data_IF_195058285909
#
_entry.id   IF_195058285909
#
_cell.length_a   1.000
_cell.length_b   1.000
_cell.length_c   1.000
_cell.angle_alpha   90.00
_cell.angle_beta   90.00
_cell.angle_gamma   90.00
#
_symmetry.space_group_name_H-M   'P 1'
#
loop_
_entity.id
_entity.type
_entity.pdbx_description
1 polymer ?
#
# COMPACT_ATOMS: atom_id res chain seq x y z
N UNK A 1 -6.20 -0.33 -20.76
CA UNK A 1 -5.53 0.43 -20.84
C UNK A 1 -5.70 1.16 -18.80
N UNK A 2 -4.95 0.76 -18.20
CA UNK A 2 -5.69 1.61 -16.20
C UNK A 2 -5.57 3.27 -16.97
N UNK A 3 -6.96 3.60 -16.17
CA UNK A 3 -6.68 5.21 -16.12
C UNK A 3 -5.77 6.04 -15.35
N UNK A 4 -4.38 6.28 -16.26
CA UNK A 4 -3.54 7.03 -15.02
C UNK A 4 -3.86 7.77 -14.23
N UNK A 5 -4.63 8.70 -13.80
CA UNK A 5 -5.40 9.45 -13.26
C UNK A 5 -5.88 8.63 -12.20
N UNK A 6 -6.50 7.71 -12.43
CA UNK A 6 -7.41 7.36 -11.19
C UNK A 6 -6.70 6.36 -10.76
N UNK A 7 -5.09 5.78 -11.45
CA UNK A 7 -4.34 4.82 -10.69
C UNK A 7 -3.22 5.56 -9.67
N UNK A 8 -2.83 6.73 -10.08
CA UNK A 8 -1.91 7.65 -9.08
C UNK A 8 -2.68 8.30 -7.89
N UNK A 9 -4.02 8.49 -8.94
CA UNK A 9 -4.49 9.98 -7.55
C UNK A 9 -5.63 8.69 -6.56
N UNK A 10 -5.99 7.94 -6.90
CA UNK A 10 -6.82 6.39 -6.29
C UNK A 10 -5.69 5.67 -5.04
N UNK A 11 -4.45 5.51 -5.49
CA UNK A 11 -3.64 4.78 -4.33
C UNK A 11 -3.49 6.05 -3.55
N UNK A 12 -2.94 7.42 -4.18
CA UNK A 12 -2.93 8.46 -3.04
C UNK A 12 -4.03 8.60 -2.47
N UNK A 13 -5.32 8.84 -2.69
CA UNK A 13 -6.14 8.79 -1.52
C UNK A 13 -6.33 7.40 -0.70
N UNK A 14 -6.37 5.99 -1.25
CA UNK A 14 -6.02 5.56 -0.66
C UNK A 14 -4.86 5.12 0.76
N UNK A 15 -4.04 5.76 0.47
CA UNK A 15 -3.08 5.83 1.53
C UNK A 15 -3.36 6.95 2.51
N UNK A 16 -3.99 8.12 2.02
CA UNK A 16 -4.73 8.90 2.91
C UNK A 16 -5.21 8.67 3.82
N UNK A 17 -6.73 7.77 3.47
CA UNK A 17 -7.71 6.85 4.02
C UNK A 17 -7.12 5.80 5.02
N UNK A 18 -5.66 5.42 4.32
CA UNK A 18 -5.76 4.16 5.96
C UNK A 18 -5.07 4.65 6.84
N UNK A 19 -4.76 6.14 6.83
CA UNK A 19 -4.08 6.60 8.08
C UNK A 19 -5.40 7.40 8.71
N UNK A 20 -6.41 7.70 8.49
CA UNK A 20 -8.13 8.39 8.80
C UNK A 20 -7.79 7.69 10.53
N UNK A 21 -8.48 6.38 10.92
CA UNK A 21 -8.25 6.61 12.40
C UNK A 21 -7.19 7.08 12.96
N UNK A 22 -5.93 7.23 12.84
CA UNK A 22 -4.81 7.34 13.78
C UNK A 22 -4.97 9.10 13.93
N UNK A 23 -5.27 9.74 12.64
CA UNK A 23 -5.38 10.94 12.72
C UNK A 23 -6.55 11.46 13.76
N UNK A 24 -8.16 10.65 13.59
CA UNK A 24 -8.87 11.00 13.80
C UNK A 24 -8.64 11.00 15.47
N UNK A 25 -7.93 9.96 15.66
CA UNK A 25 -7.63 9.81 17.29
C UNK A 25 -6.62 10.83 17.94
N UNK A 26 -5.95 11.20 17.23
CA UNK A 26 -4.66 12.02 17.39
C UNK A 26 -5.50 13.32 17.82
N UNK A 27 -6.56 13.58 17.06
CA UNK A 27 -7.27 14.93 17.12
C UNK A 27 -8.45 15.06 18.28
N UNK A 28 -9.01 13.38 18.82
CA UNK A 28 -9.70 13.50 19.95
C UNK A 28 -9.29 13.35 21.30
N UNK A 29 -8.08 12.68 21.11
CA UNK A 29 -6.94 12.68 22.21
C UNK A 29 -7.63 11.61 23.33
N UNK A 30 -7.99 10.74 22.50
CA UNK A 30 -9.10 9.30 23.12
C UNK A 30 -8.10 8.21 22.93
N UNK A 31 -7.03 8.23 22.54
CA UNK A 31 -6.01 6.68 22.08
C UNK A 31 -5.49 6.06 23.44
N UNK A 32 -6.89 6.19 24.61
CA UNK A 32 -6.65 5.91 25.71
C UNK A 32 -7.28 4.30 26.35
N UNK A 33 -7.29 3.39 25.10
CA UNK A 33 -7.48 2.04 25.52
C UNK A 33 -6.91 1.24 24.12
N UNK A 34 -6.45 0.06 24.50
CA UNK A 34 -5.72 -0.89 23.94
C UNK A 34 -6.33 -1.26 22.49
N UNK A 35 -7.80 -1.52 23.03
CA UNK A 35 -8.76 -1.81 22.18
C UNK A 35 -8.80 -1.12 20.93
N UNK A 36 -8.80 0.47 21.08
CA UNK A 36 -8.78 1.36 19.93
C UNK A 36 -7.73 1.42 19.26
N UNK A 37 -6.34 0.96 19.39
CA UNK A 37 -4.92 0.45 19.08
C UNK A 37 -5.54 -0.50 18.06
N UNK A 38 -6.09 -1.35 18.79
CA UNK A 38 -6.12 -2.59 17.89
C UNK A 38 -7.60 -2.67 16.36
N UNK A 39 -7.96 -1.47 16.67
CA UNK A 39 -9.24 -1.44 16.15
C UNK A 39 -8.96 -0.67 14.70
N UNK A 40 -8.03 0.65 15.12
CA UNK A 40 -6.80 1.99 14.19
C UNK A 40 -6.26 0.87 13.08
N UNK A 41 -5.59 -0.44 13.79
CA UNK A 41 -4.60 -0.96 13.17
C UNK A 41 -4.95 -1.95 12.54
N UNK A 42 -6.10 -2.67 12.70
CA UNK A 42 -7.04 -3.77 11.74
C UNK A 42 -7.53 -2.88 10.43
N UNK A 43 -8.28 -1.71 10.93
CA UNK A 43 -8.27 -0.23 9.61
C UNK A 43 -7.50 -0.38 8.83
N UNK A 44 -6.41 -0.01 8.98
CA UNK A 44 -5.14 0.72 8.25
C UNK A 44 -4.68 -0.61 7.92
N UNK A 45 -4.49 -2.25 8.15
CA UNK A 45 -4.30 -2.80 7.74
C UNK A 45 -4.92 -3.09 6.69
N UNK A 46 -6.02 -3.61 6.72
CA UNK A 46 -7.52 -3.33 5.77
C UNK A 46 -7.66 -2.95 4.29
N UNK A 47 -7.02 -1.62 5.02
CA UNK A 47 -6.95 0.04 3.54
C UNK A 47 -5.35 -0.60 2.92
N UNK A 48 -4.64 -1.04 3.40
CA UNK A 48 -3.36 -1.25 2.79
C UNK A 48 -3.32 -2.30 2.09
N UNK A 49 -4.04 -3.77 2.71
CA UNK A 49 -4.35 -4.73 1.55
C UNK A 49 -5.27 -4.29 0.40
N UNK A 50 -5.96 -3.25 0.31
CA UNK A 50 -6.81 -2.96 -0.80
C UNK A 50 -5.67 -2.14 -1.68
N UNK A 51 -5.04 -1.03 -0.94
CA UNK A 51 -4.23 -0.73 -1.68
C UNK A 51 -3.15 -1.57 -2.03
N UNK A 52 -2.35 -2.61 -1.61
CA UNK A 52 -1.54 -3.69 -1.93
C UNK A 52 -2.32 -4.48 -3.24
N UNK A 53 -3.20 -5.33 -2.95
CA UNK A 53 -3.45 -5.45 -4.55
C UNK A 53 -3.78 -4.58 -5.62
N UNK A 54 -4.13 -2.96 -5.23
CA UNK A 54 -3.99 -2.31 -6.51
C UNK A 54 -2.85 -2.09 -6.95
N UNK A 55 -1.75 -2.08 -6.35
CA UNK A 55 -0.74 -2.03 -6.56
C UNK A 55 0.28 -3.06 -7.39
N UNK A 56 -0.25 -4.84 -6.70
CA UNK A 56 0.46 -5.44 -7.65
C UNK A 56 -0.44 -5.73 -8.84
N UNK A 57 -1.75 -5.21 -9.01
CA UNK A 57 -2.92 -5.26 -10.42
C UNK A 57 -2.06 -4.19 -11.88
N UNK A 58 -1.59 -2.84 -10.73
CA UNK A 58 -1.20 -1.93 -11.77
C UNK A 58 0.14 -2.57 -11.65
N UNK A 59 1.15 -3.31 -11.25
CA UNK A 59 2.41 -3.73 -11.43
C UNK A 59 2.37 -4.39 -12.64
N UNK A 60 1.58 -5.58 -12.49
CA UNK A 60 1.08 -6.36 -13.41
C UNK A 60 1.09 -5.89 -15.13
N UNK A 61 0.00 -5.10 -15.10
CA UNK A 61 -0.62 -4.42 -16.04
C UNK A 61 1.04 -3.15 -16.33
N UNK A 62 1.61 -2.34 -16.00
CA UNK A 62 2.63 -1.83 -16.13
C UNK A 62 3.88 -2.96 -16.94
N UNK A 63 4.14 -3.47 -16.46
CA UNK A 63 5.31 -4.98 -16.77
C UNK A 63 4.85 -5.55 -17.77
N UNK A 64 3.67 -5.67 -18.31
CA UNK A 64 3.55 -5.78 -19.92
C UNK A 64 3.88 -4.55 -20.86
N UNK A 65 3.36 -3.22 -20.68
CA UNK A 65 3.13 -2.56 -21.17
C UNK A 65 4.61 -1.52 -21.37
N UNK A 66 5.29 -2.39 -20.60
CA UNK A 66 6.88 -1.54 -20.32
C UNK A 66 8.21 -2.37 -21.32
N UNK A 67 9.02 -1.43 -21.82
CA UNK A 67 10.15 -2.00 -22.55
C UNK A 67 11.30 -2.69 -20.87
N UNK A 68 12.11 -3.90 -21.16
CA UNK A 68 12.66 -4.71 -20.20
C UNK A 68 13.31 -3.55 -19.28
N UNK A 69 13.62 -2.60 -19.32
CA UNK A 69 14.61 -1.59 -18.45
C UNK A 69 13.53 -1.17 -17.34
N UNK A 70 12.61 -1.20 -17.84
CA UNK A 70 11.59 -0.72 -16.19
C UNK A 70 10.51 -1.67 -16.19
N UNK A 71 10.81 -3.03 -16.83
CA UNK A 71 9.57 -4.45 -16.24
C UNK A 71 10.47 -4.53 -15.16
N UNK A 72 11.53 -4.79 -14.72
CA UNK A 72 12.15 -5.53 -13.56
C UNK A 72 11.62 -4.91 -12.07
N UNK A 73 11.70 -3.35 -12.28
CA UNK A 73 11.01 -2.60 -11.38
C UNK A 73 9.13 -2.90 -10.95
N UNK A 74 8.98 -3.47 -12.02
CA UNK A 74 7.51 -3.55 -11.53
C UNK A 74 7.45 -5.30 -11.16
N UNK A 75 8.05 -6.37 -11.78
CA UNK A 75 8.26 -7.43 -10.96
C UNK A 75 8.59 -7.92 -10.10
N UNK A 76 9.61 -6.88 -9.71
CA UNK A 76 10.14 -6.95 -7.71
C UNK A 76 9.31 -6.35 -7.15
N UNK A 77 8.52 -5.17 -7.39
CA UNK A 77 7.66 -4.90 -6.34
C UNK A 77 6.95 -5.44 -6.07
N UNK A 78 6.00 -6.41 -8.01
CA UNK A 78 4.92 -7.29 -7.23
C UNK A 78 5.40 -8.52 -6.27
N UNK A 79 6.51 -9.17 -6.70
CA UNK A 79 7.00 -9.63 -5.72
C UNK A 79 7.04 -9.66 -4.78
N UNK A 80 7.36 -8.59 -3.62
CA UNK A 80 7.72 -7.93 -2.67
C UNK A 80 6.53 -7.78 -1.92
N UNK A 81 5.64 -7.12 -2.98
CA UNK A 81 3.80 -7.16 -2.46
C UNK A 81 3.31 -8.17 -2.13
N UNK A 82 3.54 -9.87 -2.94
CA UNK A 82 3.16 -10.66 -2.69
C UNK A 82 3.43 -11.44 -0.88
N UNK A 83 5.13 -11.47 -1.04
CA UNK A 83 5.46 -11.83 -0.03
C UNK A 83 5.05 -10.89 1.45
N UNK A 84 5.02 -9.77 1.24
CA UNK A 84 4.33 -8.85 2.45
C UNK A 84 2.62 -9.47 2.71
N UNK A 85 2.45 -9.07 1.58
CA UNK A 85 0.64 -10.05 1.86
C UNK A 85 0.51 -11.11 2.52
N UNK A 86 1.36 -12.64 2.23
CA UNK A 86 1.60 -13.18 3.03
C UNK A 86 1.89 -13.24 4.02
N UNK A 87 3.14 -12.49 4.64
CA UNK A 87 3.29 -12.09 5.71
C UNK A 87 2.02 -11.38 6.37
N UNK A 88 1.46 -10.43 6.30
CA UNK A 88 0.19 -9.67 6.78
C UNK A 88 -0.79 -11.29 6.93
N UNK A 89 -0.90 -11.98 5.97
CA UNK A 89 -2.42 -13.19 6.08
C UNK A 89 -1.62 -13.91 7.51
N UNK A 90 -0.61 -14.35 7.41
CA UNK A 90 0.50 -15.25 8.94
C UNK A 90 -0.07 -14.34 9.96
N UNK A 91 -0.02 -12.78 9.96
CA UNK A 91 0.01 -12.44 11.49
C UNK A 91 -1.25 -12.30 11.81
N UNK A 92 -2.35 -12.24 10.46
CA UNK A 92 -3.70 -12.02 10.93
C UNK A 92 -4.60 -13.61 11.18
N UNK A 93 -3.84 -14.51 10.91
CA UNK A 93 -4.30 -16.46 11.16
C UNK A 93 -3.78 -16.28 12.76
N UNK A 94 -2.36 -16.08 12.94
CA UNK A 94 -1.65 -15.48 14.48
C UNK A 94 -2.72 -15.23 15.54
N UNK A 95 -2.75 -13.77 15.20
CA UNK A 95 -3.96 -12.83 15.87
C UNK A 95 -5.21 -13.52 16.11
N UNK A 96 -5.78 -13.50 15.01
CA UNK A 96 -6.89 -14.07 15.50
C UNK A 96 -7.51 -15.69 16.15
N UNK A 97 -6.15 -16.26 15.79
CA UNK A 97 -5.70 -17.45 16.92
C UNK A 97 -5.22 -16.85 18.43
N UNK A 98 -4.93 -15.81 18.39
CA UNK A 98 -4.41 -15.61 19.98
C UNK A 98 -5.34 -14.73 20.57
N UNK A 99 -6.23 -13.84 19.94
CA UNK A 99 -7.33 -12.56 20.11
C UNK A 99 -8.42 -13.65 21.35
N UNK A 100 -8.29 -14.78 21.62
CA UNK A 100 -8.61 -15.55 22.72
C UNK A 100 -7.68 -15.01 24.23
N UNK A 101 -6.26 -15.35 24.07
CA UNK A 101 -5.70 -15.51 25.75
C UNK A 101 -4.64 -14.86 25.36
N UNK A 102 -4.07 -13.87 26.17
CA UNK A 102 -2.78 -13.56 27.24
C UNK A 102 -2.17 -12.39 26.72
N UNK A 103 -2.34 -11.48 27.98
CA UNK A 103 -1.61 -9.93 28.18
C UNK A 103 -0.26 -9.81 28.11
N UNK A 104 0.10 -10.80 27.38
CA UNK A 104 2.06 -10.58 27.66
C UNK A 104 2.37 -10.69 26.06
N UNK A 105 2.54 -9.24 25.27
CA UNK A 105 3.20 -9.20 24.45
C UNK A 105 3.23 -7.77 23.80
N UNK A 106 3.86 -6.76 24.60
CA UNK A 106 3.69 -5.70 24.44
C UNK A 106 4.75 -5.39 22.98
N UNK A 107 5.61 -6.25 23.18
CA UNK A 107 6.74 -6.62 21.88
C UNK A 107 6.19 -6.89 20.46
N UNK A 108 5.07 -7.81 20.66
CA UNK A 108 3.81 -7.79 19.06
C UNK A 108 3.79 -6.29 18.63
N UNK A 109 3.21 -5.42 19.74
CA UNK A 109 2.48 -4.39 18.86
C UNK A 109 3.55 -3.37 18.59
N UNK A 110 5.28 -3.23 18.89
CA UNK A 110 6.21 -2.32 17.85
C UNK A 110 6.29 -3.59 16.23
N UNK A 111 6.27 -5.24 16.61
CA UNK A 111 6.63 -5.64 14.99
C UNK A 111 5.75 -5.08 14.27
N UNK A 112 4.12 -5.24 14.53
CA UNK A 112 3.04 -4.54 13.93
C UNK A 112 3.15 -3.11 13.45
N UNK A 113 3.94 -2.28 14.12
CA UNK A 113 4.04 -1.00 13.73
C UNK A 113 5.35 -0.44 12.59
N UNK A 114 6.16 -1.64 12.61
CA UNK A 114 7.41 -1.82 12.28
C UNK A 114 7.22 -2.34 10.70
N UNK A 115 6.29 -3.20 10.69
CA UNK A 115 5.09 -3.69 9.06
C UNK A 115 4.68 -2.89 8.50
N UNK A 116 3.85 -2.51 9.25
CA UNK A 116 2.78 -0.90 8.52
C UNK A 116 4.10 0.25 7.99
N UNK A 117 4.79 0.82 8.77
CA UNK A 117 6.21 1.67 8.01
C UNK A 117 6.64 0.79 7.31
N UNK A 118 6.86 -0.47 7.23
CA UNK A 118 7.61 -0.70 5.96
C UNK A 118 6.89 -0.62 5.00
N UNK A 119 5.27 -0.87 4.77
CA UNK A 119 5.07 -1.07 4.04
C UNK A 119 4.17 0.36 3.23
N UNK A 120 4.16 1.26 4.36
CA UNK A 120 3.66 2.84 4.01
C UNK A 120 4.88 3.20 3.26
N UNK A 121 6.15 3.02 3.48
CA UNK A 121 7.37 3.07 2.82
C UNK A 121 7.46 2.90 1.44
N UNK A 122 6.81 1.44 1.32
CA UNK A 122 7.40 0.32 -0.07
C UNK A 122 5.89 1.34 -1.51
N UNK A 123 5.13 1.35 -0.12
CA UNK A 123 3.98 2.14 -1.10
C UNK A 123 4.14 3.40 -1.51
N UNK A 124 4.42 4.59 -0.78
CA UNK A 124 5.22 5.81 -1.00
C UNK A 124 6.15 5.67 -2.28
N UNK A 125 7.03 4.55 -2.14
CA UNK A 125 7.89 4.66 -3.12
C UNK A 125 7.64 3.81 -4.92
N UNK A 126 6.72 3.02 -4.45
CA UNK A 126 5.59 2.95 -5.77
C UNK A 126 5.23 4.08 -6.46
N UNK A 127 4.03 4.66 -5.69
CA UNK A 127 3.36 5.36 -6.18
C UNK A 127 4.69 6.76 -7.18
N UNK A 128 5.73 6.78 -6.38
CA UNK A 128 6.46 8.03 -6.86
C UNK A 128 7.25 7.32 -8.30
N UNK A 129 7.47 6.07 -8.09
CA UNK A 129 7.96 5.27 -9.22
C UNK A 129 7.21 5.89 -10.78
N UNK A 130 5.39 5.34 -10.18
CA UNK A 130 4.38 5.05 -11.16
C UNK A 130 4.24 6.47 -11.78
N UNK A 131 4.73 7.43 -11.08
CA UNK A 131 4.21 9.24 -11.28
C UNK A 131 5.26 8.97 -12.48
N UNK A 132 6.25 8.66 -12.39
CA UNK A 132 7.59 9.26 -12.87
C UNK A 132 7.28 8.75 -13.86
N UNK A 133 7.34 7.25 -14.41
CA UNK A 133 6.83 6.87 -15.62
C UNK A 133 5.80 7.17 -16.19
N UNK A 134 4.46 7.78 -15.46
CA UNK A 134 3.26 8.17 -16.47
C UNK A 134 3.95 9.57 -17.10
N UNK A 135 4.84 10.61 -16.45
CA UNK A 135 4.87 11.24 -16.88
C UNK A 135 5.90 11.50 -18.25
N UNK A 136 6.54 10.24 -17.88
CA UNK A 136 7.52 10.07 -19.30
C UNK A 136 6.73 9.63 -20.60
N UNK A 137 5.86 8.87 -19.52
CA UNK A 137 5.14 8.12 -21.20
C UNK A 137 3.89 9.57 -21.92
N UNK A 138 3.73 10.18 -20.96
CA UNK A 138 2.51 11.58 -21.78
C UNK A 138 3.67 12.14 -22.25
N UNK A 139 4.71 12.68 -22.06
CA UNK A 139 5.63 13.68 -22.72
C UNK A 139 6.26 12.49 -24.25
N UNK A 140 6.62 11.11 -23.82
CA UNK A 140 6.74 10.96 -25.38
C UNK A 140 5.62 10.78 -26.05
N UNK A 141 4.36 10.86 -25.63
CA UNK A 141 3.36 10.46 -26.83
C UNK A 141 2.99 12.17 -27.23
N UNK A 142 3.20 13.10 -26.81
CA UNK A 142 2.93 14.18 -27.10
C UNK A 142 4.29 15.15 -27.85
N UNK A 143 5.64 14.51 -27.68
CA UNK A 143 6.54 15.13 -28.14
C UNK A 143 6.74 13.93 -29.71
N UNK A 144 5.78 12.98 -30.02
CA UNK A 144 5.80 12.03 -30.94
C UNK A 144 4.51 12.16 -31.99
N UNK A 145 4.26 13.71 -32.17
CA UNK A 145 3.03 14.02 -32.77
C UNK A 145 1.59 13.09 -33.05
N UNK A 146 1.71 12.06 -32.35
CA UNK A 146 0.83 11.06 -32.00
C UNK A 146 -0.50 11.20 -30.90
N UNK A 147 -0.92 12.26 -31.62
CA UNK A 147 -2.61 12.16 -31.18
C UNK A 147 -3.22 12.90 -29.67
N UNK A 148 -3.60 14.36 -29.99
CA UNK A 148 -4.84 14.33 -29.69
C UNK A 148 -5.84 14.11 -30.76
N UNK A 149 -6.63 13.01 -29.90
CA UNK A 149 -8.16 12.50 -30.92
C UNK A 149 -8.34 11.81 -29.23
#
# INVERSE_FOLDING_TARGET
MINRKIDLYGQAVTMLISLWPYLFFIWDGHLSGRQDWVIASLYHGLVLLVLGCWQLISSIVNALLMKEKNKNFFIQNALLGMVLGLAFLVFLWDGLDRAGLRPAQQWGDWLVVAYFLLIDVLSVRYWIHLRKTYKTLSNVKENSGIGRF
#
